data_IF_271701919917
#
_entry.id   IF_271701919917
#
_cell.length_a   1.000
_cell.length_b   1.000
_cell.length_c   1.000
_cell.angle_alpha   90.00
_cell.angle_beta   90.00
_cell.angle_gamma   90.00
#
_symmetry.space_group_name_H-M   'P 1'
#
loop_
_entity.id
_entity.type
_entity.pdbx_description
1 polymer ?
#
# COMPACT_ATOMS: atom_id res chain seq x y z
N UNK A 1 -38.65 -13.96 -7.03
CA UNK A 1 -37.30 -12.91 -7.04
C UNK A 1 -36.51 -14.12 -6.88
N UNK A 2 -35.73 -14.08 -7.89
CA UNK A 2 -34.25 -15.18 -8.09
C UNK A 2 -33.47 -14.00 -7.10
N UNK A 3 -33.05 -14.84 -5.63
CA UNK A 3 -31.63 -14.63 -5.57
C UNK A 3 -30.78 -14.18 -6.38
N UNK A 4 -30.36 -13.29 -7.21
CA UNK A 4 -29.20 -13.24 -7.78
C UNK A 4 -27.71 -13.14 -6.94
N UNK A 5 -27.08 -14.85 -6.78
CA UNK A 5 -26.27 -14.89 -5.81
C UNK A 5 -24.77 -13.96 -6.33
N UNK A 6 -24.19 -12.71 -5.93
CA UNK A 6 -23.34 -11.94 -6.20
C UNK A 6 -22.32 -13.26 -6.48
N UNK A 7 -21.68 -12.90 -7.79
CA UNK A 7 -20.56 -13.43 -8.38
C UNK A 7 -19.08 -13.59 -7.34
N UNK A 8 -19.68 -14.32 -6.45
CA UNK A 8 -18.40 -14.16 -5.25
C UNK A 8 -17.44 -14.24 -5.84
N UNK A 9 -16.45 -14.84 -6.73
CA UNK A 9 -15.32 -14.86 -7.66
C UNK A 9 -14.82 -13.59 -8.16
N UNK A 10 -15.74 -12.30 -8.00
CA UNK A 10 -15.26 -11.35 -8.37
C UNK A 10 -14.66 -10.15 -7.50
N UNK A 11 -14.94 -11.05 -6.27
CA UNK A 11 -14.25 -10.21 -5.29
C UNK A 11 -13.26 -10.92 -4.16
N UNK A 12 -12.92 -12.14 -4.92
CA UNK A 12 -11.98 -12.66 -4.19
C UNK A 12 -10.57 -11.90 -4.33
N UNK A 13 -10.42 -10.79 -5.45
CA UNK A 13 -9.05 -10.11 -4.96
C UNK A 13 -9.29 -8.78 -3.84
N UNK A 14 -9.99 -8.37 -3.83
CA UNK A 14 -10.66 -7.66 -2.46
C UNK A 14 -9.96 -8.37 -1.26
N UNK A 15 -10.79 -9.56 -0.94
CA UNK A 15 -10.89 -10.01 0.28
C UNK A 15 -9.37 -10.54 0.48
N UNK A 16 -8.28 -11.07 -0.62
CA UNK A 16 -7.43 -10.99 -0.60
C UNK A 16 -5.98 -9.85 -0.47
N UNK A 17 -6.52 -8.83 -0.55
CA UNK A 17 -5.78 -7.82 -0.45
C UNK A 17 -6.23 -6.98 0.81
N UNK A 18 -7.53 -7.29 1.55
CA UNK A 18 -7.84 -7.33 2.42
C UNK A 18 -6.90 -8.02 3.92
N UNK A 19 -6.99 -9.45 3.23
CA UNK A 19 -5.80 -10.22 4.01
C UNK A 19 -4.37 -9.70 4.33
N UNK A 20 -3.92 -9.51 2.75
CA UNK A 20 -2.61 -8.70 3.13
C UNK A 20 -2.17 -7.62 3.74
N UNK A 21 -3.35 -6.67 3.45
CA UNK A 21 -3.29 -5.34 4.80
C UNK A 21 -3.28 -5.79 6.16
N UNK A 22 -4.26 -6.73 6.63
CA UNK A 22 -4.47 -7.29 7.99
C UNK A 22 -2.90 -8.09 8.21
N UNK A 23 -2.33 -8.09 7.26
CA UNK A 23 -1.43 -9.46 7.57
C UNK A 23 -0.33 -7.97 8.00
N UNK A 24 0.06 -7.21 7.02
CA UNK A 24 0.72 -5.81 6.72
C UNK A 24 0.98 -5.16 8.29
N UNK A 25 -0.16 -5.28 8.70
CA UNK A 25 -0.19 -4.62 10.44
C UNK A 25 0.61 -5.52 11.20
N UNK A 26 0.09 -6.78 11.07
CA UNK A 26 1.11 -8.22 11.96
C UNK A 26 2.34 -7.79 11.72
N UNK A 27 2.72 -8.07 10.51
CA UNK A 27 4.26 -7.21 9.99
C UNK A 27 4.80 -6.68 10.72
N UNK A 28 3.99 -5.16 10.26
CA UNK A 28 4.67 -4.02 11.61
C UNK A 28 4.48 -4.15 12.68
N UNK A 29 4.14 -5.00 13.23
CA UNK A 29 4.01 -5.20 14.82
C UNK A 29 4.92 -6.01 15.26
N UNK A 30 5.59 -7.18 14.18
CA UNK A 30 6.53 -8.06 14.34
C UNK A 30 8.09 -7.36 14.23
N UNK A 31 7.97 -6.76 13.07
CA UNK A 31 8.97 -5.49 12.83
C UNK A 31 9.02 -4.73 14.10
N UNK A 32 8.44 -4.10 14.85
CA UNK A 32 8.78 -3.24 16.02
C UNK A 32 8.93 -3.99 17.31
N UNK A 33 8.42 -5.10 17.41
CA UNK A 33 9.18 -6.04 18.31
C UNK A 33 10.42 -6.63 18.07
N UNK A 34 10.96 -6.64 16.98
CA UNK A 34 12.24 -6.90 16.73
C UNK A 34 13.07 -5.95 16.90
N UNK A 35 12.66 -5.09 16.61
CA UNK A 35 13.29 -3.64 16.08
C UNK A 35 13.64 -3.11 17.73
N UNK A 36 13.09 -3.21 18.84
CA UNK A 36 12.83 -2.57 19.72
C UNK A 36 12.37 -1.34 20.31
N UNK A 37 11.38 -0.68 19.49
CA UNK A 37 10.19 -0.09 19.58
C UNK A 37 10.12 0.74 20.86
N UNK A 38 10.56 1.89 20.81
CA UNK A 38 10.70 2.04 22.34
C UNK A 38 8.88 3.02 23.03
N UNK A 39 8.17 3.77 21.75
CA UNK A 39 7.29 4.21 22.11
C UNK A 39 5.56 3.80 21.23
N UNK A 40 4.50 3.52 21.03
CA UNK A 40 2.95 3.85 20.57
C UNK A 40 2.66 2.53 19.90
N UNK A 41 3.72 1.04 20.43
CA UNK A 41 3.84 0.28 19.80
C UNK A 41 2.48 -1.00 19.90
N UNK A 42 1.39 -0.66 20.82
CA UNK A 42 -0.34 -1.07 21.22
C UNK A 42 -0.64 -1.19 19.60
N UNK A 43 -1.59 -2.30 19.54
CA UNK A 43 -2.21 -2.79 18.64
C UNK A 43 -3.04 -1.62 17.50
N UNK A 44 -3.49 -0.41 18.66
CA UNK A 44 -4.29 0.77 17.99
C UNK A 44 -3.46 1.67 17.46
N UNK A 45 -2.36 1.74 17.85
CA UNK A 45 -1.53 2.82 17.16
C UNK A 45 -0.61 2.13 16.07
N UNK A 46 -0.56 0.51 16.19
CA UNK A 46 0.31 -0.38 14.74
C UNK A 46 -0.65 0.00 13.71
N UNK A 47 -1.60 -0.16 14.24
CA UNK A 47 -2.66 -0.70 12.90
C UNK A 47 -2.75 0.87 12.10
N UNK A 48 -3.01 1.79 13.56
CA UNK A 48 -3.25 3.43 12.49
C UNK A 48 -2.20 3.88 11.92
N UNK A 49 -0.82 3.63 12.42
CA UNK A 49 0.57 3.95 11.79
C UNK A 49 0.11 3.49 10.42
N UNK A 50 0.09 2.18 10.49
CA UNK A 50 0.12 0.94 8.86
C UNK A 50 -1.31 1.76 8.27
N UNK A 51 -2.58 1.99 8.28
CA UNK A 51 -3.10 2.65 7.38
C UNK A 51 -2.91 4.08 7.11
N UNK A 52 -2.17 4.56 7.50
CA UNK A 52 -1.46 6.03 7.30
C UNK A 52 -0.53 5.91 6.39
N UNK A 53 0.28 5.00 6.63
CA UNK A 53 1.08 4.63 5.48
C UNK A 53 0.93 3.98 4.33
N UNK A 54 -0.27 2.80 4.18
CA UNK A 54 -0.92 2.78 3.35
C UNK A 54 -1.61 4.18 2.33
N UNK A 55 -2.36 5.14 2.88
CA UNK A 55 -2.94 5.78 2.77
C UNK A 55 -2.40 6.97 1.94
N UNK A 56 -1.19 7.45 2.34
CA UNK A 56 0.00 8.29 2.09
C UNK A 56 0.89 7.21 0.89
N UNK A 57 0.77 5.91 0.65
CA UNK A 57 1.60 5.79 -0.25
C UNK A 57 0.45 5.47 -1.86
N UNK A 58 -0.65 4.99 -1.04
CA UNK A 58 -1.18 5.39 -2.26
C UNK A 58 -1.80 6.70 -2.72
N UNK A 59 -1.77 7.97 -1.99
CA UNK A 59 -2.07 9.48 -2.50
C UNK A 59 -0.86 9.32 -3.16
N UNK A 60 0.06 9.55 -2.75
CA UNK A 60 1.61 9.36 -3.48
C UNK A 60 1.25 8.67 -5.15
N UNK A 61 1.14 7.51 -5.30
CA UNK A 61 0.82 6.96 -6.32
C UNK A 61 -0.53 6.81 -7.07
N UNK A 62 -1.67 7.93 -6.35
CA UNK A 62 -2.85 8.22 -7.16
C UNK A 62 -3.00 8.52 -8.47
N UNK A 63 -1.85 9.82 -8.65
CA UNK A 63 -1.44 10.36 -9.58
C UNK A 63 -1.10 9.17 -10.94
N UNK A 64 -0.33 8.40 -10.85
CA UNK A 64 0.31 7.55 -11.65
C UNK A 64 -0.34 6.56 -11.75
N UNK A 65 -1.83 6.09 -10.96
CA UNK A 65 -2.59 4.52 -10.57
C UNK A 65 -3.74 5.33 -11.54
N UNK A 66 -4.31 6.74 -11.73
CA UNK A 66 -4.97 7.69 -12.36
C UNK A 66 -5.08 7.56 -13.80
N UNK A 67 -3.76 7.99 -14.36
CA UNK A 67 -3.41 8.05 -16.07
C UNK A 67 -3.38 6.08 -16.49
N UNK A 68 -2.94 4.98 -15.22
CA UNK A 68 -3.75 3.93 -16.05
C UNK A 68 -4.37 3.50 -16.06
N UNK A 69 -5.71 3.57 -15.27
CA UNK A 69 -7.15 3.80 -15.24
C UNK A 69 -7.82 4.61 -16.46
N UNK A 70 -7.21 5.60 -16.83
CA UNK A 70 -7.69 6.30 -17.77
C UNK A 70 -7.31 5.92 -19.22
N UNK A 71 -6.34 5.72 -19.10
CA UNK A 71 -5.81 4.81 -20.67
C UNK A 71 -6.14 3.49 -21.05
N UNK A 72 -6.71 2.86 -19.96
CA UNK A 72 -7.02 1.68 -20.03
C UNK A 72 -8.97 2.11 -20.18
N UNK A 73 -9.33 2.80 -19.91
CA UNK A 73 -10.56 3.24 -20.38
C UNK A 73 -11.28 3.62 -21.78
N UNK A 74 -10.06 4.88 -22.33
CA UNK A 74 -9.64 5.12 -23.36
C UNK A 74 -9.66 4.07 -24.81
N UNK A 75 -9.15 2.93 -24.12
CA UNK A 75 -8.69 1.91 -25.40
C UNK A 75 -6.85 2.05 -25.85
N UNK A 76 -6.54 3.11 -25.73
CA UNK A 76 -5.10 3.40 -26.07
C UNK A 76 -4.13 2.34 -25.69
N UNK A 77 -3.28 2.01 -26.38
CA UNK A 77 -2.28 1.39 -26.28
C UNK A 77 -1.26 2.18 -25.36
N UNK A 78 -0.74 1.34 -24.38
CA UNK A 78 0.46 1.98 -23.10
C UNK A 78 1.13 2.83 -23.42
N UNK A 79 1.70 2.92 -24.24
CA UNK A 79 2.78 4.12 -24.97
C UNK A 79 2.67 5.16 -25.31
N UNK A 80 1.68 5.70 -24.71
CA UNK A 80 1.77 7.37 -24.97
C UNK A 80 2.06 7.99 -23.47
N UNK A 81 2.45 7.70 -22.16
CA UNK A 81 2.03 8.75 -20.75
C UNK A 81 2.85 7.53 -19.96
N UNK A 82 3.82 6.85 -20.08
CA UNK A 82 4.42 6.10 -18.91
C UNK A 82 5.61 7.62 -18.58
N UNK A 83 4.83 7.48 -17.07
CA UNK A 83 5.96 8.98 -16.42
C UNK A 83 7.52 8.08 -16.51
N UNK A 84 8.33 9.40 -17.04
CA UNK A 84 9.90 8.70 -17.23
C UNK A 84 10.57 8.18 -15.86
N UNK A 85 11.19 7.56 -16.31
CA UNK A 85 11.63 6.67 -15.06
C UNK A 85 12.61 6.89 -14.14
N UNK A 86 12.94 8.04 -14.17
CA UNK A 86 13.95 9.11 -13.13
C UNK A 86 12.46 9.57 -12.52
N UNK A 87 11.50 10.72 -12.96
CA UNK A 87 10.41 10.93 -12.03
C UNK A 87 10.05 9.72 -11.33
N UNK A 88 9.55 8.22 -11.76
CA UNK A 88 9.01 7.41 -10.81
C UNK A 88 10.01 6.50 -9.88
N UNK A 89 11.59 6.97 -10.20
CA UNK A 89 12.36 6.49 -9.69
C UNK A 89 12.09 7.89 -8.03
N UNK A 90 12.50 8.76 -8.46
CA UNK A 90 12.46 10.41 -7.50
C UNK A 90 10.67 9.74 -6.46
N UNK A 91 9.79 9.68 -7.11
CA UNK A 91 8.50 9.32 -6.43
C UNK A 91 8.79 8.61 -5.29
N UNK A 92 9.36 7.22 -5.67
CA UNK A 92 9.54 5.97 -4.84
C UNK A 92 10.19 6.30 -3.78
N UNK A 93 11.11 6.43 -3.87
CA UNK A 93 12.64 7.04 -2.85
C UNK A 93 12.07 8.18 -2.04
N UNK A 94 11.06 9.29 -2.31
CA UNK A 94 10.36 10.28 -1.55
C UNK A 94 9.42 9.51 -0.78
N UNK A 95 8.45 8.58 -1.43
CA UNK A 95 7.81 8.27 -0.53
C UNK A 95 8.68 6.70 0.59
N UNK A 96 9.61 6.01 0.37
CA UNK A 96 9.89 5.40 1.28
C UNK A 96 10.87 6.56 2.20
N UNK A 97 11.31 7.66 1.72
CA UNK A 97 11.68 8.46 3.08
C UNK A 97 10.29 8.76 3.94
N UNK A 98 9.51 9.29 3.35
CA UNK A 98 7.94 9.67 4.06
C UNK A 98 8.35 8.43 5.05
N UNK A 99 7.55 7.52 4.79
CA UNK A 99 7.00 6.44 5.49
C UNK A 99 8.22 6.32 6.55
N UNK A 100 9.05 5.99 6.40
CA UNK A 100 10.66 5.59 7.21
C UNK A 100 10.85 6.77 8.30
N UNK A 101 10.17 7.79 7.88
CA UNK A 101 10.42 9.19 8.72
C UNK A 101 9.10 8.92 9.80
N UNK A 102 7.45 8.72 9.11
CA UNK A 102 7.05 8.54 9.92
C UNK A 102 6.84 7.50 11.00
N UNK A 103 7.55 6.35 10.43
CA UNK A 103 7.65 4.96 11.11
C UNK A 103 8.54 5.48 12.46
N UNK A 104 9.35 6.43 12.47
CA UNK A 104 10.48 7.22 13.35
C UNK A 104 9.96 7.76 13.88
N UNK A 105 9.25 8.51 13.50
CA UNK A 105 8.37 9.48 14.45
C UNK A 105 7.60 8.97 15.37
N UNK A 106 6.67 8.05 14.90
CA UNK A 106 5.62 7.72 16.07
C UNK A 106 6.14 6.39 17.14
N UNK A 107 7.31 6.00 16.44
CA UNK A 107 7.40 4.37 17.29
C UNK A 107 9.15 4.36 17.72
N UNK A 108 9.58 5.33 17.15
CA UNK A 108 10.64 5.76 17.95
C UNK A 108 11.54 4.27 17.71
N UNK A 109 11.61 3.69 16.58
CA UNK A 109 12.61 2.60 16.68
C UNK A 109 13.93 3.08 16.18
N UNK A 110 14.46 4.06 15.55
CA UNK A 110 15.63 4.58 15.08
C UNK A 110 15.40 4.28 13.68
N UNK A 111 15.90 5.49 12.45
CA UNK A 111 16.24 5.75 11.40
C UNK A 111 16.53 4.51 10.98
N UNK A 112 17.32 3.77 11.18
CA UNK A 112 18.20 2.24 10.57
C UNK A 112 16.71 1.46 10.76
N UNK A 113 16.50 0.97 11.51
CA UNK A 113 15.78 0.56 11.99
C UNK A 113 14.16 0.65 11.57
N UNK A 114 13.71 1.73 11.05
CA UNK A 114 12.62 2.48 10.47
C UNK A 114 12.70 2.22 9.03
N UNK A 115 13.83 2.07 8.71
CA UNK A 115 14.02 1.58 7.02
C UNK A 115 13.93 0.39 6.84
N UNK A 116 14.14 -0.60 7.83
CA UNK A 116 14.05 -2.13 7.59
C UNK A 116 12.31 -2.14 7.64
N UNK A 117 12.03 -1.44 8.91
CA UNK A 117 10.08 -2.03 8.69
C UNK A 117 9.66 -2.13 8.13
N UNK A 118 10.32 -0.23 6.91
CA UNK A 118 9.31 0.24 5.71
C UNK A 118 9.83 -0.81 4.58
N UNK A 119 10.78 -1.51 4.93
CA UNK A 119 10.83 -2.80 3.56
C UNK A 119 9.94 -4.12 3.63
N UNK A 120 9.82 -4.61 5.23
CA UNK A 120 8.77 -5.61 5.43
C UNK A 120 7.84 -5.18 5.01
N UNK A 121 6.90 -3.88 5.40
CA UNK A 121 5.46 -3.43 5.00
C UNK A 121 5.15 -2.99 3.71
N UNK A 122 6.33 -3.04 3.10
CA UNK A 122 6.03 -2.51 1.59
C UNK A 122 5.78 -3.49 0.86
N UNK A 123 6.00 -4.86 1.06
CA UNK A 123 5.25 -6.10 0.09
C UNK A 123 3.72 -5.90 0.00
N UNK A 124 3.12 -6.15 1.60
CA UNK A 124 1.99 -5.62 1.55
C UNK A 124 1.06 -5.05 1.12
N UNK A 125 1.54 -3.84 0.87
CA UNK A 125 1.11 -2.38 0.31
C UNK A 125 1.23 -2.39 -1.20
N UNK A 126 2.10 -3.12 -1.60
CA UNK A 126 2.22 -2.84 -3.22
C UNK A 126 1.23 -4.23 -3.54
N UNK A 127 1.27 -5.01 -2.62
CA UNK A 127 0.71 -5.93 -3.36
C UNK A 127 -0.83 -5.76 -3.30
N UNK A 128 -1.68 -5.61 -1.83
CA UNK A 128 -2.83 -4.84 -1.52
C UNK A 128 -2.86 -3.98 -2.87
N UNK A 129 -2.18 -3.08 -2.74
CA UNK A 129 -2.59 -1.93 -3.91
C UNK A 129 -3.02 -2.11 -5.51
N UNK A 130 -2.22 -3.34 -5.89
CA UNK A 130 -1.43 -4.01 -7.17
C UNK A 130 -2.92 -4.61 -7.50
N UNK A 131 -3.14 -5.69 -6.53
CA UNK A 131 -4.90 -6.34 -6.24
C UNK A 131 -6.30 -5.45 -6.86
N UNK A 132 -6.52 -4.32 -5.75
CA UNK A 132 -7.47 -3.85 -5.84
C UNK A 132 -7.48 -2.97 -7.17
N UNK A 133 -6.31 -2.21 -7.62
CA UNK A 133 -6.28 -1.33 -8.62
C UNK A 133 -6.76 -1.81 -10.06
N UNK A 134 -6.05 -3.26 -10.07
CA UNK A 134 -5.99 -4.12 -11.45
C UNK A 134 -7.50 -4.78 -11.28
N UNK A 135 -8.03 -4.86 -10.41
CA UNK A 135 -9.18 -5.85 -10.45
C UNK A 135 -10.85 -4.53 -10.07
N UNK A 136 -10.23 -3.23 -10.44
CA UNK A 136 -10.97 -2.56 -9.70
C UNK A 136 -12.39 -2.31 -10.43
N UNK A 137 -11.68 -2.23 -12.07
CA UNK A 137 -12.57 -1.79 -13.18
C UNK A 137 -13.25 -3.66 -13.52
N UNK A 138 -13.46 -4.20 -13.11
CA UNK A 138 -14.11 -5.58 -12.69
C UNK A 138 -15.49 -5.49 -11.89
N UNK A 139 -15.58 -4.50 -10.73
CA UNK A 139 -16.12 -4.23 -9.74
C UNK A 139 -17.09 -3.18 -10.26
N UNK A 140 -16.32 -1.73 -10.76
CA UNK A 140 -17.01 -0.93 -11.41
C UNK A 140 -17.98 -1.35 -12.82
#
# INVERSE_FOLDING_TARGET
MFLQIPDITKYIPFIIAGLLLGGGVLILKLGLKITKAESRTDMKWVAGSFFIQFGVTVFISAPILLDMILETIRGTSFDYYRPPPSLMAIVIIVSILIVVNFINMIHKPGIKRSFVITLLILGPIIGSSYLIFSNIGSVL
#
